data_IF_299638766942
#
_entry.id   IF_299638766942
#
_cell.length_a   1.000
_cell.length_b   1.000
_cell.length_c   1.000
_cell.angle_alpha   90.00
_cell.angle_beta   90.00
_cell.angle_gamma   90.00
#
_symmetry.space_group_name_H-M   'P 1'
#
loop_
_entity.id
_entity.type
_entity.pdbx_description
1 polymer ?
#
# COMPACT_ATOMS: atom_id res chain seq x y z
N UNK A 1 -2.27 -9.60 24.78
CA UNK A 1 -2.54 -9.36 23.81
C UNK A 1 -3.26 -8.41 23.46
N UNK A 2 -3.52 -7.65 22.54
CA UNK A 2 -4.58 -7.23 22.43
C UNK A 2 -5.34 -7.55 20.91
N UNK A 3 -6.61 -7.72 20.70
CA UNK A 3 -7.28 -8.29 19.81
C UNK A 3 -6.53 -7.04 18.48
N UNK A 4 -5.94 -6.56 18.02
CA UNK A 4 -5.01 -5.82 17.01
C UNK A 4 -4.27 -6.98 16.82
N UNK A 5 -3.11 -6.70 17.32
CA UNK A 5 -1.87 -7.78 17.46
C UNK A 5 -2.18 -9.26 17.25
N UNK A 6 -3.29 -9.38 17.99
CA UNK A 6 -3.37 -10.79 17.61
C UNK A 6 -4.13 -11.11 16.34
N UNK A 7 -4.55 -10.49 15.44
CA UNK A 7 -5.57 -10.37 14.07
C UNK A 7 -3.84 -10.21 13.40
N UNK A 8 -2.88 -9.32 13.56
CA UNK A 8 -2.15 -9.33 13.21
C UNK A 8 -1.27 -10.83 12.88
N UNK A 9 -1.08 -11.19 14.15
CA UNK A 9 -0.27 -12.19 14.12
C UNK A 9 -0.79 -13.48 13.20
N UNK A 10 -2.45 -13.72 13.41
CA UNK A 10 -2.78 -14.05 12.07
C UNK A 10 -2.68 -14.32 10.90
N UNK A 11 -2.82 -13.07 10.22
CA UNK A 11 -2.73 -12.53 9.19
C UNK A 11 -1.09 -12.90 8.49
N UNK A 12 -0.21 -12.33 9.15
CA UNK A 12 1.83 -12.78 9.01
C UNK A 12 1.45 -14.85 8.87
N UNK A 13 0.36 -15.55 10.22
CA UNK A 13 0.96 -16.77 9.72
C UNK A 13 0.47 -17.40 8.78
N UNK A 14 -0.71 -17.22 7.65
CA UNK A 14 -1.68 -17.08 7.11
C UNK A 14 -0.55 -17.12 5.83
N UNK A 15 0.30 -15.65 6.06
CA UNK A 15 0.64 -15.02 4.13
C UNK A 15 2.30 -15.86 4.45
N UNK A 16 2.47 -16.67 5.69
CA UNK A 16 3.93 -17.69 5.68
C UNK A 16 3.41 -18.55 4.75
N UNK A 17 2.22 -19.79 5.31
CA UNK A 17 1.76 -20.87 4.76
C UNK A 17 1.34 -20.14 3.21
N UNK A 18 1.61 -19.47 2.62
CA UNK A 18 0.75 -18.87 1.05
C UNK A 18 1.42 -20.04 0.21
N UNK A 19 0.19 -20.34 -0.38
CA UNK A 19 -1.08 -20.72 -0.88
C UNK A 19 -1.96 -21.17 0.06
N UNK A 20 -1.28 -21.87 1.15
CA UNK A 20 -1.76 -23.03 2.31
C UNK A 20 -2.80 -23.47 1.60
N UNK A 21 -2.39 -24.56 0.99
CA UNK A 21 -2.74 -25.79 -0.32
C UNK A 21 -2.78 -26.95 0.72
N UNK A 22 -3.91 -27.24 1.37
CA UNK A 22 -4.11 -28.35 2.37
C UNK A 22 -5.47 -29.39 1.62
N UNK A 23 -4.48 -30.55 1.70
CA UNK A 23 -5.48 -31.76 1.57
C UNK A 23 -5.56 -32.85 2.56
N UNK A 24 -6.87 -33.46 2.31
CA UNK A 24 -7.18 -35.00 3.55
C UNK A 24 -6.86 -35.82 2.29
N UNK A 25 -6.36 -36.78 3.17
CA UNK A 25 -5.56 -37.98 2.89
C UNK A 25 -5.52 -38.88 3.70
N UNK A 26 -6.07 -40.46 3.52
CA UNK A 26 -5.73 -41.37 4.02
C UNK A 26 -4.93 -42.33 4.01
N UNK A 27 -3.75 -42.87 4.58
CA UNK A 27 -2.81 -43.96 4.61
C UNK A 27 -3.69 -45.21 5.84
N UNK A 28 -2.76 -46.39 6.16
CA UNK A 28 -2.84 -46.82 7.06
C UNK A 28 -3.03 -47.05 8.68
N UNK A 29 -2.75 -45.91 8.67
CA UNK A 29 -3.00 -45.05 10.32
C UNK A 29 -4.02 -44.33 10.16
N UNK A 30 -5.05 -43.91 8.95
CA UNK A 30 -6.28 -43.63 9.34
C UNK A 30 -5.61 -42.33 8.35
N UNK A 31 -6.87 -40.83 8.82
CA UNK A 31 -6.72 -39.88 8.00
C UNK A 31 -5.87 -38.81 8.40
N UNK A 32 -4.94 -37.79 7.87
CA UNK A 32 -4.75 -36.68 8.04
C UNK A 32 -4.66 -35.57 6.99
N UNK A 33 -4.05 -34.50 7.08
CA UNK A 33 -3.95 -33.21 6.09
C UNK A 33 -2.35 -33.31 5.64
N UNK A 34 -2.17 -33.27 4.35
CA UNK A 34 -0.75 -32.84 3.93
C UNK A 34 -1.24 -31.05 3.50
N UNK A 35 -0.06 -30.80 3.43
CA UNK A 35 0.03 -29.58 2.82
C UNK A 35 1.17 -29.42 1.77
N UNK A 36 0.49 -28.27 0.17
CA UNK A 36 1.53 -28.45 -0.65
C UNK A 36 1.99 -27.63 -0.48
N UNK A 37 3.32 -27.65 -0.81
CA UNK A 37 4.70 -26.70 -1.00
C UNK A 37 4.71 -25.99 -1.98
N UNK A 38 6.20 -24.87 -2.07
CA UNK A 38 5.93 -23.91 -3.55
C UNK A 38 6.45 -24.88 -4.63
N UNK A 39 6.94 -26.20 -4.27
CA UNK A 39 7.62 -26.87 -5.50
C UNK A 39 6.44 -28.37 -5.47
N UNK A 40 5.78 -28.25 -5.11
CA UNK A 40 4.68 -29.34 -5.29
C UNK A 40 5.01 -30.56 -4.42
N UNK A 41 6.39 -30.59 -3.13
CA UNK A 41 5.87 -31.16 -2.33
C UNK A 41 4.96 -31.79 -1.14
N UNK A 42 4.37 -32.48 -0.47
CA UNK A 42 3.27 -33.37 -0.16
C UNK A 42 3.74 -33.05 1.56
N UNK A 43 4.00 -32.48 2.38
CA UNK A 43 3.79 -32.62 4.12
C UNK A 43 2.92 -32.84 4.80
N UNK A 44 3.47 -33.72 5.33
CA UNK A 44 1.77 -34.04 6.54
C UNK A 44 1.79 -33.27 7.56
N UNK A 45 0.74 -32.79 7.96
CA UNK A 45 0.89 -31.27 8.93
C UNK A 45 -0.23 -31.55 9.93
N UNK A 46 -1.04 -32.31 10.22
CA UNK A 46 -1.66 -32.88 11.05
C UNK A 46 -2.54 -34.31 10.64
N UNK A 47 -2.65 -35.03 11.73
CA UNK A 47 -3.39 -36.52 12.22
C UNK A 47 -4.58 -36.07 12.69
N UNK A 48 -5.57 -36.76 12.29
CA UNK A 48 -6.93 -36.81 13.09
C UNK A 48 -7.20 -38.24 13.88
N UNK A 49 -7.40 -38.02 14.49
CA UNK A 49 -7.92 -39.28 16.08
C UNK A 49 -8.91 -40.17 14.77
N UNK A 50 -9.13 -41.74 15.06
CA UNK A 50 -9.95 -42.16 14.45
C UNK A 50 -11.50 -41.69 14.43
N UNK A 51 -11.69 -41.28 15.68
CA UNK A 51 -13.33 -40.66 16.10
C UNK A 51 -13.70 -39.51 15.79
N UNK A 52 -12.27 -38.38 15.18
CA UNK A 52 -13.53 -37.69 14.66
C UNK A 52 -13.98 -37.35 13.45
N UNK A 53 -15.64 -36.56 13.34
CA UNK A 53 -16.03 -36.54 12.88
C UNK A 53 -15.72 -36.37 11.41
N UNK A 54 -16.04 -36.15 9.73
CA UNK A 54 -16.11 -36.01 8.69
C UNK A 54 -15.64 -34.28 8.57
N UNK A 55 -17.22 -33.42 9.66
CA UNK A 55 -17.35 -32.50 9.48
C UNK A 55 -16.30 -31.34 10.54
N UNK A 56 -15.29 -32.46 11.27
CA UNK A 56 -14.05 -31.54 12.06
C UNK A 56 -12.93 -31.57 11.51
N UNK A 57 -12.87 -33.25 10.31
CA UNK A 57 -11.83 -32.94 9.23
C UNK A 57 -12.12 -32.05 8.50
N UNK A 58 -13.07 -31.38 7.56
CA UNK A 58 -13.26 -30.56 6.80
C UNK A 58 -13.11 -29.17 6.45
N UNK A 59 -13.85 -29.49 8.22
CA UNK A 59 -13.75 -27.38 8.82
C UNK A 59 -12.20 -27.49 9.05
N UNK A 60 -11.19 -28.48 9.49
CA UNK A 60 -9.97 -28.12 9.74
C UNK A 60 -9.19 -28.36 8.38
N UNK A 61 -9.31 -28.97 7.39
CA UNK A 61 -8.42 -28.98 5.89
C UNK A 61 -8.90 -28.04 5.07
N UNK A 62 -10.48 -27.23 5.08
CA UNK A 62 -10.56 -26.04 4.59
C UNK A 62 -10.12 -24.92 5.39
N UNK A 63 -9.77 -24.85 6.83
CA UNK A 63 -9.48 -23.72 7.60
C UNK A 63 -8.10 -22.49 7.27
N UNK A 64 -7.21 -22.52 5.91
CA UNK A 64 -6.63 -21.33 5.87
C UNK A 64 -7.54 -20.90 4.88
N UNK A 65 -8.51 -21.55 4.00
CA UNK A 65 -9.47 -20.62 2.64
C UNK A 65 -10.11 -20.26 3.64
N UNK A 66 -11.17 -20.70 4.33
CA UNK A 66 -12.21 -20.47 5.48
C UNK A 66 -11.31 -18.49 5.98
N UNK A 67 -10.13 -19.00 6.86
CA UNK A 67 -9.69 -17.94 7.48
C UNK A 67 -9.72 -16.78 6.65
N UNK A 68 -8.60 -17.01 5.05
CA UNK A 68 -8.79 -16.01 3.97
C UNK A 68 -9.77 -15.45 3.67
N UNK A 69 -11.48 -15.81 3.57
CA UNK A 69 -12.54 -15.51 3.38
C UNK A 69 -13.23 -14.83 4.47
N UNK A 70 -12.54 -15.37 5.50
CA UNK A 70 -13.69 -14.46 6.62
C UNK A 70 -12.66 -13.27 7.31
N UNK A 71 -11.43 -13.30 7.06
CA UNK A 71 -10.52 -11.90 6.83
C UNK A 71 -10.90 -11.39 5.61
N UNK A 72 -11.01 -11.63 5.00
CA UNK A 72 -11.35 -10.64 3.67
C UNK A 72 -12.64 -9.84 3.87
N UNK A 73 -13.98 -10.64 4.39
CA UNK A 73 -15.03 -10.47 5.35
C UNK A 73 -14.88 -8.90 6.17
N UNK A 74 -14.15 -9.43 6.95
CA UNK A 74 -13.68 -8.66 7.64
C UNK A 74 -13.06 -6.88 7.44
N UNK A 75 -12.38 -7.43 6.25
CA UNK A 75 -11.43 -6.10 5.47
C UNK A 75 -12.17 -5.24 4.79
N UNK A 76 -13.41 -5.82 4.02
CA UNK A 76 -14.82 -5.66 3.03
C UNK A 76 -15.60 -4.71 4.44
N UNK A 77 -16.20 -5.17 5.42
CA UNK A 77 -16.61 -4.83 6.14
C UNK A 77 -16.34 -3.59 7.13
N UNK A 78 -15.04 -3.38 7.51
CA UNK A 78 -14.13 -2.46 7.62
C UNK A 78 -13.73 -1.18 6.70
N UNK A 79 -13.98 -1.63 5.63
CA UNK A 79 -13.99 -0.74 4.08
C UNK A 79 -15.13 0.18 3.82
N UNK A 80 -16.28 -0.47 4.10
CA UNK A 80 -17.67 -0.32 4.32
C UNK A 80 -17.64 0.67 5.73
N UNK A 81 -17.36 0.45 6.55
CA UNK A 81 -17.69 1.42 8.14
C UNK A 81 -16.99 2.03 8.21
N UNK A 82 -15.65 2.18 7.73
CA UNK A 82 -15.10 3.33 7.01
C UNK A 82 -15.71 4.59 6.55
N UNK A 83 -16.15 5.49 7.02
CA UNK A 83 -16.78 6.31 5.70
C UNK A 83 -15.81 6.86 4.65
N UNK A 84 -16.69 6.33 3.67
CA UNK A 84 -15.68 6.89 2.74
C UNK A 84 -14.36 7.43 2.68
N UNK A 85 -13.33 7.00 2.93
CA UNK A 85 -12.26 7.79 3.09
C UNK A 85 -12.05 8.75 1.16
N UNK A 86 -12.80 9.85 1.64
CA UNK A 86 -13.36 10.71 0.29
C UNK A 86 -11.70 10.34 -0.37
N UNK A 87 -12.11 9.09 -1.84
CA UNK A 87 -11.46 8.86 -2.02
C UNK A 87 -10.85 10.25 -3.08
N UNK A 88 -11.03 10.95 -2.93
CA UNK A 88 -9.99 12.44 -2.70
C UNK A 88 -9.11 12.01 -1.82
N UNK A 89 -7.93 10.89 -1.91
CA UNK A 89 -6.63 11.23 -1.84
C UNK A 89 -5.53 10.55 -2.97
N UNK A 90 -6.36 9.27 -3.42
CA UNK A 90 -5.68 8.34 -4.66
C UNK A 90 -6.79 8.10 -5.54
N UNK A 91 -7.95 8.61 -6.10
CA UNK A 91 -8.42 8.16 -7.66
C UNK A 91 -9.33 9.39 -7.82
N UNK A 92 -9.77 10.31 -6.90
CA UNK A 92 -10.01 11.69 -7.17
C UNK A 92 -9.31 12.62 -7.33
N UNK A 93 -7.80 12.65 -6.54
CA UNK A 93 -7.06 13.70 -6.49
C UNK A 93 -6.38 14.04 -7.74
N UNK A 94 -6.29 13.61 -8.71
CA UNK A 94 -5.71 13.92 -10.49
C UNK A 94 -7.00 15.23 -11.15
N UNK A 95 -8.06 15.29 -9.85
CA UNK A 95 -8.99 16.75 -10.99
C UNK A 95 -9.83 17.33 -10.04
N UNK A 96 -10.04 16.71 -8.87
CA UNK A 96 -10.82 17.44 -8.07
C UNK A 96 -10.73 18.00 -6.83
N UNK A 97 -9.44 18.00 -6.45
CA UNK A 97 -9.24 18.85 -4.93
C UNK A 97 -8.12 19.96 -6.22
N UNK A 98 -9.26 21.07 -5.75
CA UNK A 98 -8.19 22.26 -6.52
C UNK A 98 -8.16 22.89 -4.97
N UNK A 99 -6.83 23.10 -4.80
CA UNK A 99 -6.27 23.32 -3.41
C UNK A 99 -6.40 24.95 -3.74
N UNK A 100 -7.45 25.78 -3.89
CA UNK A 100 -7.40 27.02 -4.04
C UNK A 100 -5.78 27.65 -3.52
N UNK A 101 -4.93 27.02 -3.18
CA UNK A 101 -3.61 27.83 -3.08
C UNK A 101 -2.80 26.82 -2.92
N UNK A 102 -2.23 26.72 -4.49
CA UNK A 102 -0.84 25.59 -5.19
C UNK A 102 0.36 26.40 -4.43
N UNK A 103 0.32 27.72 -4.05
CA UNK A 103 1.55 28.63 -3.67
C UNK A 103 1.45 27.95 -2.35
N UNK A 104 0.95 27.46 -0.93
CA UNK A 104 1.14 27.09 -0.20
C UNK A 104 1.51 25.72 -0.01
N UNK A 105 1.03 25.03 -0.98
CA UNK A 105 1.26 23.32 -0.79
C UNK A 105 3.26 23.35 -1.57
N UNK A 106 3.29 24.64 -3.18
CA UNK A 106 4.77 24.47 -3.44
C UNK A 106 5.36 24.95 -2.11
N UNK A 107 5.04 25.80 -1.29
CA UNK A 107 5.47 26.11 -0.09
C UNK A 107 6.27 25.06 1.07
N UNK A 108 5.23 24.19 1.19
CA UNK A 108 5.42 22.72 1.91
C UNK A 108 6.51 21.96 1.57
N UNK A 109 6.32 21.68 -0.14
CA UNK A 109 7.30 21.05 -0.65
C UNK A 109 8.76 21.19 -0.74
N UNK A 110 8.73 22.57 -1.47
CA UNK A 110 10.39 23.43 -1.13
C UNK A 110 11.11 23.01 0.30
N UNK A 111 10.28 22.73 1.22
CA UNK A 111 11.12 22.59 2.47
C UNK A 111 11.20 21.17 2.73
N UNK A 112 10.37 20.05 1.72
CA UNK A 112 11.31 18.16 1.97
C UNK A 112 11.93 18.33 1.69
N UNK A 113 12.93 17.56 2.51
CA UNK A 113 14.52 16.93 2.12
C UNK A 113 14.23 15.80 0.70
N UNK A 114 13.27 15.26 0.70
CA UNK A 114 13.30 14.74 -0.38
C UNK A 114 13.08 15.18 -1.63
N UNK A 115 12.56 16.11 -1.40
CA UNK A 115 12.06 17.28 -2.89
C UNK A 115 13.37 17.98 -2.86
N UNK A 116 14.22 18.40 -2.34
CA UNK A 116 15.45 18.77 -2.51
C UNK A 116 16.07 17.99 -3.24
N UNK A 117 16.26 16.79 -2.91
CA UNK A 117 17.15 15.64 -3.71
C UNK A 117 16.89 15.27 -5.03
N UNK A 118 15.08 15.03 -4.74
CA UNK A 118 14.80 14.90 -6.31
C UNK A 118 14.75 16.06 -7.17
N UNK A 119 15.13 17.36 -6.52
CA UNK A 119 15.20 18.59 -7.66
C UNK A 119 16.85 18.69 -8.17
N UNK A 120 17.75 18.12 -7.22
CA UNK A 120 19.02 18.16 -7.41
C UNK A 120 18.91 16.93 -8.81
N UNK A 121 18.64 15.60 -8.70
CA UNK A 121 19.14 14.64 -9.45
C UNK A 121 17.70 14.73 -10.50
N UNK A 122 16.93 15.23 -10.83
CA UNK A 122 16.20 15.56 -12.12
C UNK A 122 16.18 16.59 -12.60
N UNK A 123 16.24 17.48 -12.11
CA UNK A 123 15.99 18.77 -12.53
C UNK A 123 17.17 19.85 -12.61
N UNK A 124 18.45 19.42 -11.91
CA UNK A 124 19.76 20.09 -11.60
C UNK A 124 20.08 21.06 -10.56
N UNK A 125 19.29 20.81 -9.90
CA UNK A 125 19.76 22.17 -8.66
C UNK A 125 21.28 21.60 -8.05
N UNK A 126 21.72 22.84 -8.12
CA UNK A 126 23.27 22.63 -7.62
C UNK A 126 23.08 22.99 -6.24
N UNK A 127 23.76 22.75 -4.89
CA UNK A 127 24.31 22.77 -3.57
C UNK A 127 24.90 24.30 -3.45
N UNK A 128 24.53 24.49 -2.16
CA UNK A 128 23.48 24.20 -1.08
C UNK A 128 22.33 23.47 -1.66
N UNK A 129 20.96 23.06 -1.21
CA UNK A 129 20.16 22.18 -0.87
C UNK A 129 19.09 23.19 -0.39
N UNK A 130 19.39 24.81 -0.20
CA UNK A 130 18.77 25.81 0.76
C UNK A 130 17.09 25.97 0.64
N UNK A 131 16.48 26.37 0.99
CA UNK A 131 14.75 26.29 0.86
C UNK A 131 14.41 27.48 -0.11
N UNK A 132 15.50 28.56 -0.32
CA UNK A 132 15.69 29.92 -1.22
C UNK A 132 15.74 28.97 -2.38
N UNK A 133 17.12 28.35 -2.64
CA UNK A 133 17.52 28.03 -4.24
C UNK A 133 16.34 27.04 -4.82
N UNK A 134 15.77 26.30 -3.95
CA UNK A 134 14.77 25.45 -4.21
C UNK A 134 13.66 25.74 -4.83
N UNK A 135 13.06 26.93 -4.23
CA UNK A 135 11.95 28.10 -4.43
C UNK A 135 12.50 28.51 -5.40
N UNK A 136 13.77 28.75 -5.86
CA UNK A 136 13.79 30.20 -7.09
C UNK A 136 13.68 28.56 -8.27
N UNK A 137 14.30 27.27 -8.17
CA UNK A 137 14.47 26.47 -9.03
C UNK A 137 13.02 26.12 -9.43
N UNK A 138 11.85 26.35 -8.47
CA UNK A 138 10.67 25.57 -8.78
C UNK A 138 9.86 26.86 -9.34
N UNK A 139 10.07 28.45 -8.95
CA UNK A 139 9.42 29.43 -9.81
C UNK A 139 9.94 29.81 -11.40
N UNK A 140 11.52 28.86 -11.85
CA UNK A 140 12.05 28.99 -12.97
C UNK A 140 11.89 27.87 -13.55
N UNK A 141 11.44 26.51 -13.15
CA UNK A 141 10.31 25.62 -14.05
C UNK A 141 9.14 25.98 -14.04
N UNK A 142 8.38 26.29 -13.74
CA UNK A 142 6.99 27.18 -13.76
C UNK A 142 6.62 28.43 -14.39
N UNK A 143 7.96 28.88 -14.70
CA UNK A 143 7.87 30.27 -15.43
C UNK A 143 7.31 31.71 -14.61
N UNK A 144 7.27 31.80 -13.39
CA UNK A 144 6.05 32.16 -12.82
C UNK A 144 7.14 33.41 -11.58
N UNK A 145 7.10 34.60 -11.30
CA UNK A 145 8.20 35.04 -10.34
C UNK A 145 7.57 34.91 -8.97
N UNK A 146 6.06 34.35 -8.60
CA UNK A 146 5.94 34.07 -7.40
C UNK A 146 5.04 32.63 -7.15
N UNK A 147 5.31 32.10 -6.17
CA UNK A 147 4.09 31.47 -6.08
C UNK A 147 2.33 31.40 -6.16
N UNK A 148 1.88 32.12 -5.62
CA UNK A 148 1.00 32.88 -6.18
C UNK A 148 0.19 32.32 -7.07
N UNK A 149 0.95 33.04 -8.11
CA UNK A 149 0.69 32.85 -9.60
C UNK A 149 0.66 31.00 -9.80
N UNK A 150 0.67 30.36 -9.10
CA UNK A 150 1.00 28.77 -9.10
C UNK A 150 -1.25 29.20 -9.15
N UNK A 151 -1.66 30.12 -8.52
CA UNK A 151 -3.10 29.92 -8.05
C UNK A 151 -4.20 30.08 -9.09
N UNK A 152 -3.30 30.80 -9.82
CA UNK A 152 -4.21 31.75 -10.94
C UNK A 152 -4.77 30.98 -12.31
N UNK A 153 -4.10 29.56 -12.35
CA UNK A 153 -4.40 28.47 -13.25
C UNK A 153 -3.56 29.16 -14.37
N UNK A 154 -3.84 27.84 -15.71
CA UNK A 154 -3.16 28.14 -16.65
C UNK A 154 -1.86 27.03 -16.57
N UNK A 155 -1.15 27.74 -17.31
CA UNK A 155 0.34 26.59 -17.64
C UNK A 155 1.30 26.86 -16.39
N UNK A 156 1.27 27.71 -15.45
CA UNK A 156 2.59 27.32 -14.02
C UNK A 156 1.53 26.25 -13.45
N UNK A 157 0.08 26.30 -12.70
CA UNK A 157 -0.22 25.83 -12.36
C UNK A 157 -0.39 24.00 -12.78
N UNK A 158 -0.45 23.63 -14.33
CA UNK A 158 -0.20 22.48 -15.05
C UNK A 158 1.02 22.39 -14.90
N UNK A 159 2.29 22.95 -15.18
CA UNK A 159 3.59 22.63 -14.71
C UNK A 159 3.63 22.19 -13.28
N UNK A 160 2.85 22.75 -12.82
CA UNK A 160 3.00 22.63 -11.18
C UNK A 160 2.62 21.19 -10.72
N UNK A 161 1.49 20.49 -11.24
CA UNK A 161 0.88 19.40 -11.25
C UNK A 161 1.58 18.69 -11.64
N UNK A 162 2.59 18.66 -12.65
CA UNK A 162 3.27 17.43 -13.48
C UNK A 162 4.60 17.43 -12.98
N UNK A 163 5.44 18.39 -12.30
CA UNK A 163 6.35 18.19 -11.72
C UNK A 163 6.04 17.79 -10.29
N UNK A 164 4.90 17.85 -9.47
CA UNK A 164 4.47 16.90 -8.51
C UNK A 164 4.38 15.19 -8.90
N UNK A 165 3.56 14.96 -9.90
CA UNK A 165 3.29 13.84 -10.34
C UNK A 165 4.93 13.26 -10.99
N UNK A 166 5.82 13.73 -11.20
CA UNK A 166 7.55 12.72 -11.30
C UNK A 166 8.20 13.42 -10.24
N UNK A 167 7.38 14.18 -8.80
CA UNK A 167 8.34 13.48 -7.73
C UNK A 167 7.84 12.25 -7.34
N UNK A 168 6.61 12.16 -7.08
CA UNK A 168 5.28 11.13 -6.64
C UNK A 168 6.09 9.76 -7.32
N UNK A 169 5.94 10.16 -8.98
CA UNK A 169 6.97 8.71 -9.35
C UNK A 169 8.28 7.94 -8.98
N UNK A 170 9.04 9.79 -8.51
CA UNK A 170 10.56 9.36 -8.49
C UNK A 170 10.39 8.24 -6.74
N UNK A 171 9.80 8.90 -5.71
CA UNK A 171 9.49 8.35 -4.07
C UNK A 171 9.39 6.90 -4.18
N UNK A 172 8.09 6.91 -5.40
CA UNK A 172 7.64 5.36 -5.71
C UNK A 172 8.58 4.30 -6.37
N UNK A 173 10.09 4.93 -6.98
CA UNK A 173 10.97 4.23 -7.44
C UNK A 173 12.04 3.87 -6.19
N UNK A 174 11.38 4.09 -4.78
CA UNK A 174 12.67 3.63 -3.69
C UNK A 174 13.81 4.66 -3.52
N UNK A 175 13.86 5.57 -3.60
CA UNK A 175 14.75 6.85 -4.20
C UNK A 175 14.61 7.99 -3.34
#
# INVERSE_FOLDING_TARGET
MNDTARLAMIRARLAAIAPGQWSRVHDGDGCFVEARGPMGELSPVLRFNPGASDDEIMLVVDLPETLVFLLGLVDRAIARLKPPVRQDVQRGEAQARDPKNFAAECGMKCQDPSFKVFLEERHGLERPLTDERVAQKVRGLMGVTSRRELNDGGRASEAWRQLRGEFDAWLRAGR
#
